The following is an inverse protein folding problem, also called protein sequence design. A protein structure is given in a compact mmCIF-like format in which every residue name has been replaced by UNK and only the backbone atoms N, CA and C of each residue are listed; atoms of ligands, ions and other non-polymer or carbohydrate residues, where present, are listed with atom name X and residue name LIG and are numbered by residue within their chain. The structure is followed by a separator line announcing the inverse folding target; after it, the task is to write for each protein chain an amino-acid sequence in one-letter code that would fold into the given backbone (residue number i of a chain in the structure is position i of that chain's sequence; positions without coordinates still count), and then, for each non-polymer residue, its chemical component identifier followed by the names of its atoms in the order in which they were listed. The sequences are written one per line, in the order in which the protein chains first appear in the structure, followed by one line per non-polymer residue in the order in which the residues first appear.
data_IF_390790662400
#
_entry.id   IF_390790662400
#
_cell.length_a   1.000
_cell.length_b   1.000
_cell.length_c   1.000
_cell.angle_alpha   90.00
_cell.angle_beta   90.00
_cell.angle_gamma   90.00
#
_symmetry.space_group_name_H-M   'P 1'
#
loop_
_entity.id
_entity.type
_entity.pdbx_description
1 polymer ?
#
# COMPACT_ATOMS: atom_id res chain seq x y z
N UNK A 1 -59.56 31.48 34.48
CA UNK A 1 -58.75 31.98 33.32
C UNK A 1 -59.16 32.93 32.52
N UNK A 2 -58.62 34.07 32.39
CA UNK A 2 -58.62 34.98 31.21
C UNK A 2 -58.07 34.99 29.99
N UNK A 3 -58.73 35.03 28.41
CA UNK A 3 -58.41 34.79 27.63
C UNK A 3 -56.98 34.90 26.80
N UNK A 4 -56.48 35.88 27.53
CA UNK A 4 -55.06 36.61 27.21
C UNK A 4 -54.37 35.81 28.45
N UNK A 5 -54.41 35.03 29.51
CA UNK A 5 -53.61 34.36 29.70
C UNK A 5 -53.23 32.74 28.92
N UNK A 6 -54.51 32.84 29.00
CA UNK A 6 -54.31 31.25 27.83
C UNK A 6 -53.60 31.74 26.24
N UNK A 7 -53.42 32.52 25.98
CA UNK A 7 -52.96 32.42 24.60
C UNK A 7 -51.50 33.34 25.38
N UNK A 8 -51.16 33.68 26.37
CA UNK A 8 -49.97 34.12 26.97
C UNK A 8 -48.97 32.96 27.01
N UNK A 9 -49.61 31.79 27.62
CA UNK A 9 -49.26 30.25 27.77
C UNK A 9 -48.92 29.49 26.92
N UNK A 10 -49.71 29.89 25.93
CA UNK A 10 -49.80 28.70 24.47
C UNK A 10 -48.40 29.32 24.12
N UNK A 11 -48.56 30.93 23.47
CA UNK A 11 -47.45 30.94 22.82
C UNK A 11 -46.18 31.00 23.49
N UNK A 12 -45.61 30.67 25.07
CA UNK A 12 -44.80 30.22 25.67
C UNK A 12 -44.40 28.81 24.97
N UNK A 13 -45.34 27.94 25.36
CA UNK A 13 -44.93 26.77 25.14
C UNK A 13 -44.98 26.57 23.47
N UNK A 14 -45.62 27.09 22.84
CA UNK A 14 -44.84 26.74 21.10
C UNK A 14 -43.57 27.28 21.06
N UNK A 15 -43.11 28.71 21.96
CA UNK A 15 -41.41 28.78 21.59
C UNK A 15 -40.67 27.70 22.29
N UNK A 16 -40.79 27.02 23.48
CA UNK A 16 -40.10 26.13 24.15
C UNK A 16 -40.65 25.04 23.18
N UNK A 17 -41.32 24.67 22.31
CA UNK A 17 -41.27 23.62 21.71
C UNK A 17 -40.24 23.82 20.18
N UNK A 18 -40.61 25.09 19.77
CA UNK A 18 -39.60 25.09 18.56
C UNK A 18 -38.08 25.10 19.06
N UNK A 19 -37.93 25.79 20.01
CA UNK A 19 -36.47 25.52 20.52
C UNK A 19 -35.96 24.29 20.68
N UNK A 20 -36.82 23.67 21.67
CA UNK A 20 -36.37 21.74 21.80
C UNK A 20 -35.81 20.79 20.64
N UNK A 21 -37.14 21.40 19.70
CA UNK A 21 -36.89 20.76 18.26
C UNK A 21 -35.30 21.48 17.39
N UNK A 22 -35.21 22.77 17.28
CA UNK A 22 -34.33 23.20 17.06
C UNK A 22 -33.27 22.65 17.82
N UNK A 23 -32.69 22.35 19.04
CA UNK A 23 -31.40 22.06 19.67
C UNK A 23 -31.46 20.34 19.46
N UNK A 24 -32.96 19.64 19.43
CA UNK A 24 -32.39 18.24 19.37
C UNK A 24 -31.70 17.93 17.94
N UNK A 25 -32.34 18.68 16.79
CA UNK A 25 -31.97 18.72 14.85
C UNK A 25 -30.39 18.99 15.32
N UNK A 26 -30.10 20.01 15.12
CA UNK A 26 -28.44 20.66 15.80
C UNK A 26 -27.64 19.55 16.55
N UNK A 27 -27.78 19.08 17.44
CA UNK A 27 -26.95 17.66 18.49
C UNK A 27 -27.05 16.76 17.31
N UNK A 28 -28.41 16.36 16.43
CA UNK A 28 -28.32 15.17 15.79
C UNK A 28 -27.02 15.66 14.92
N UNK A 29 -27.17 16.77 14.17
CA UNK A 29 -26.21 17.11 13.02
C UNK A 29 -24.60 16.70 13.97
N UNK A 30 -24.83 17.60 14.95
CA UNK A 30 -23.21 17.65 15.42
C UNK A 30 -22.50 16.40 15.63
N UNK A 31 -23.51 15.63 16.04
CA UNK A 31 -23.01 14.41 16.42
C UNK A 31 -23.16 13.59 15.42
N UNK A 32 -23.36 13.29 14.12
CA UNK A 32 -23.58 13.15 13.16
C UNK A 32 -21.90 13.58 12.28
N UNK A 33 -21.72 14.78 12.23
CA UNK A 33 -20.29 15.94 11.94
C UNK A 33 -19.41 15.06 12.35
N UNK A 34 -19.24 15.02 13.75
CA UNK A 34 -18.05 14.08 14.63
C UNK A 34 -17.81 12.57 14.02
N UNK A 35 -18.60 11.68 13.50
CA UNK A 35 -18.54 10.80 13.13
C UNK A 35 -18.13 10.54 12.00
N UNK A 36 -18.38 11.63 10.83
CA UNK A 36 -17.86 11.78 9.36
C UNK A 36 -16.47 12.16 9.50
N UNK A 37 -15.78 12.98 10.92
CA UNK A 37 -14.70 13.58 10.88
C UNK A 37 -13.82 12.22 11.14
N UNK A 38 -14.05 11.58 12.16
CA UNK A 38 -13.41 10.26 12.37
C UNK A 38 -13.08 9.60 11.62
N UNK A 39 -14.13 8.85 10.88
CA UNK A 39 -13.83 8.29 9.51
C UNK A 39 -13.16 8.56 8.52
N UNK A 40 -13.35 9.86 8.05
CA UNK A 40 -12.24 10.30 6.96
C UNK A 40 -11.33 10.66 7.63
N UNK A 41 -10.36 10.84 8.79
CA UNK A 41 -9.16 10.73 9.31
C UNK A 41 -8.72 9.31 9.39
N UNK A 42 -9.38 7.87 9.10
CA UNK A 42 -9.24 7.30 9.54
C UNK A 42 -9.12 6.71 7.97
N UNK A 43 -9.64 7.47 7.16
CA UNK A 43 -9.74 6.54 5.28
C UNK A 43 -8.26 7.78 5.17
N UNK A 44 -8.16 8.63 5.47
CA UNK A 44 -6.66 10.04 5.32
C UNK A 44 -5.46 8.96 5.63
N UNK A 45 -5.71 8.46 6.96
CA UNK A 45 -4.62 7.71 7.39
C UNK A 45 -4.48 6.63 6.95
N UNK A 46 -5.36 5.94 6.34
CA UNK A 46 -5.04 4.34 6.00
C UNK A 46 -4.51 4.72 4.44
N UNK A 47 -4.84 5.81 3.30
CA UNK A 47 -4.07 6.03 2.28
C UNK A 47 -3.15 6.76 2.17
N UNK A 48 -2.60 7.50 3.14
CA UNK A 48 -0.94 7.81 3.61
C UNK A 48 -0.21 6.37 3.59
N UNK A 49 -0.93 5.28 4.57
CA UNK A 49 0.07 4.40 4.41
C UNK A 49 0.33 3.73 3.37
N UNK A 50 -0.90 3.30 2.56
CA UNK A 50 -1.00 2.92 1.45
C UNK A 50 -0.52 3.26 0.43
N UNK A 51 -0.14 4.63 0.14
CA UNK A 51 0.73 5.38 -0.91
C UNK A 51 2.03 5.45 -0.45
N UNK A 52 2.43 5.45 0.83
CA UNK A 52 3.76 5.20 1.34
C UNK A 52 4.98 3.91 0.60
N UNK A 53 3.49 2.76 1.11
CA UNK A 53 4.11 1.53 1.01
C UNK A 53 4.27 1.58 -0.79
N UNK A 54 3.48 2.11 -1.52
CA UNK A 54 3.28 1.74 -3.12
C UNK A 54 4.65 2.64 -3.28
N UNK A 55 5.26 3.78 -3.01
CA UNK A 55 5.96 4.39 -3.31
C UNK A 55 7.44 3.52 -3.40
N UNK A 56 7.77 2.61 -2.42
CA UNK A 56 8.43 1.89 -2.41
C UNK A 56 8.31 0.83 -3.53
N UNK A 57 7.51 0.03 -3.99
CA UNK A 57 6.99 -0.70 -4.96
C UNK A 57 8.03 -0.60 -6.42
N UNK A 58 8.10 0.95 -7.20
CA UNK A 58 9.18 0.91 -8.38
C UNK A 58 10.28 0.86 -7.75
N UNK A 59 11.06 1.48 -6.80
CA UNK A 59 12.09 1.21 -5.86
C UNK A 59 12.97 0.14 -5.73
N UNK A 60 12.05 -0.72 -4.95
CA UNK A 60 12.70 -1.95 -4.59
C UNK A 60 12.72 -3.03 -6.53
N UNK A 61 11.94 -3.24 -6.95
CA UNK A 61 11.42 -3.53 -8.47
C UNK A 61 12.92 -3.47 -8.86
N UNK A 62 13.38 -2.31 -9.17
CA UNK A 62 14.70 -2.00 -9.88
C UNK A 62 15.85 -2.80 -9.73
N UNK A 63 16.25 -2.79 -8.09
CA UNK A 63 17.12 -3.89 -7.24
C UNK A 63 16.73 -5.33 -7.59
N UNK A 64 15.07 -5.81 -7.46
CA UNK A 64 15.15 -7.09 -7.92
C UNK A 64 15.23 -7.90 -9.02
N UNK A 65 15.04 -6.69 -10.28
CA UNK A 65 15.16 -7.36 -11.81
C UNK A 65 17.17 -6.92 -11.65
N UNK A 66 17.15 -6.14 -11.28
CA UNK A 66 19.23 -6.18 -11.19
C UNK A 66 19.96 -7.23 -10.74
N UNK A 67 18.81 -7.80 -9.35
CA UNK A 67 19.66 -9.00 -8.93
C UNK A 67 19.30 -10.49 -9.51
N UNK A 68 18.08 -10.32 -10.38
CA UNK A 68 17.41 -11.73 -10.78
C UNK A 68 18.53 -11.62 -12.47
N UNK A 69 19.34 -10.37 -13.33
CA UNK A 69 20.07 -10.27 -14.20
C UNK A 69 20.80 -10.85 -14.24
N UNK A 70 21.79 -10.31 -12.64
CA UNK A 70 22.86 -11.32 -12.62
C UNK A 70 22.77 -12.69 -11.97
N UNK A 71 21.34 -13.26 -11.49
CA UNK A 71 21.51 -14.40 -11.34
C UNK A 71 21.93 -15.67 -12.84
N UNK A 72 20.69 -14.42 -13.88
CA UNK A 72 20.87 -14.78 -14.87
C UNK A 72 21.84 -15.29 -15.51
N UNK A 73 22.87 -14.05 -15.79
CA UNK A 73 24.32 -13.80 -16.10
C UNK A 73 25.03 -15.26 -16.27
N UNK A 74 24.74 -15.40 -14.70
CA UNK A 74 25.66 -16.49 -13.95
C UNK A 74 25.38 -17.90 -14.82
N UNK A 75 23.56 -18.38 -14.83
CA UNK A 75 23.10 -19.44 -14.93
C UNK A 75 23.45 -19.73 -16.25
N UNK A 76 24.04 -18.75 -17.47
CA UNK A 76 24.51 -18.76 -18.58
C UNK A 76 25.65 -18.92 -18.84
N UNK A 77 26.49 -18.57 -18.20
CA UNK A 77 27.74 -18.56 -17.97
C UNK A 77 28.42 -20.02 -17.09
N UNK A 78 27.16 -20.51 -16.14
CA UNK A 78 27.56 -22.29 -15.95
C UNK A 78 27.27 -22.98 -16.68
N UNK A 79 26.05 -22.43 -17.67
CA UNK A 79 25.88 -23.33 -19.14
C UNK A 79 27.02 -23.39 -19.84
N UNK A 80 27.53 -22.33 -20.03
CA UNK A 80 28.10 -22.18 -21.80
C UNK A 80 29.78 -22.82 -20.88
N UNK A 81 30.61 -22.62 -19.46
CA UNK A 81 31.77 -23.23 -18.86
C UNK A 81 31.56 -24.97 -18.76
N UNK A 82 30.11 -25.42 -18.78
CA UNK A 82 29.87 -26.69 -18.37
C UNK A 82 29.95 -27.83 -19.79
N UNK A 83 29.47 -26.91 -20.76
CA UNK A 83 29.61 -27.62 -22.11
C UNK A 83 30.86 -27.40 -22.61
N UNK A 84 31.65 -26.46 -22.87
CA UNK A 84 33.20 -26.27 -23.11
C UNK A 84 34.28 -27.42 -21.93
N UNK A 85 33.61 -27.62 -20.97
CA UNK A 85 34.57 -28.80 -20.22
C UNK A 85 33.98 -29.88 -20.95
N UNK A 86 32.80 -30.00 -21.29
CA UNK A 86 32.46 -31.86 -21.82
C UNK A 86 33.41 -31.66 -23.16
N UNK A 87 32.81 -30.80 -23.88
CA UNK A 87 33.40 -30.43 -25.18
C UNK A 87 35.02 -30.68 -25.26
N UNK A 88 36.04 -30.09 -24.00
CA UNK A 88 37.76 -29.92 -23.50
C UNK A 88 37.31 -32.10 -23.61
N UNK A 89 36.80 -32.57 -22.37
CA UNK A 89 37.10 -33.71 -21.83
C UNK A 89 36.89 -34.96 -23.16
N UNK A 90 35.86 -35.17 -24.09
CA UNK A 90 35.93 -35.62 -25.35
C UNK A 90 36.51 -35.61 -26.43
N UNK A 91 37.44 -34.40 -26.60
CA UNK A 91 38.67 -34.54 -27.22
C UNK A 91 40.09 -34.38 -26.89
N UNK A 92 39.88 -34.53 -25.07
CA UNK A 92 41.38 -34.81 -24.45
C UNK A 92 41.73 -36.11 -24.19
N UNK A 93 43.03 -36.20 -24.56
CA UNK A 93 43.53 -37.85 -24.35
C UNK A 93 44.15 -38.03 -23.10
N UNK A 94 43.50 -37.29 -21.84
CA UNK A 94 43.96 -36.96 -20.18
C UNK A 94 44.93 -36.18 -20.44
N UNK A 95 44.66 -35.52 -18.87
CA UNK A 95 45.32 -34.33 -18.19
C UNK A 95 47.04 -35.56 -17.63
N UNK A 96 47.95 -35.09 -17.68
CA UNK A 96 48.57 -33.75 -17.75
C UNK A 96 48.95 -33.56 -20.04
N UNK A 97 48.78 -34.40 -20.18
CA UNK A 97 49.33 -34.44 -21.92
C UNK A 97 48.88 -33.11 -22.76
N UNK A 98 47.26 -33.45 -22.25
CA UNK A 98 46.60 -32.71 -22.97
C UNK A 98 46.85 -30.91 -23.04
N UNK A 99 47.12 -30.75 -21.87
CA UNK A 99 47.56 -29.26 -21.31
C UNK A 99 49.60 -28.45 -21.56
N UNK A 100 49.63 -29.93 -21.82
CA UNK A 100 50.70 -29.35 -22.07
C UNK A 100 51.17 -29.46 -23.66
N UNK A 101 51.01 -30.19 -24.26
CA UNK A 101 50.66 -30.34 -25.98
C UNK A 101 50.08 -28.54 -26.73
N UNK A 102 49.22 -28.46 -25.80
CA UNK A 102 48.07 -27.31 -26.35
C UNK A 102 49.06 -26.21 -26.08
N UNK A 103 50.25 -25.47 -25.59
CA UNK A 103 51.18 -24.91 -25.40
C UNK A 103 52.53 -24.34 -26.77
N UNK A 104 52.54 -25.42 -27.24
CA UNK A 104 53.63 -25.55 -28.16
C UNK A 104 53.10 -24.59 -29.72
#
# INVERSE_FOLDING_TARGET
MEAYQILWIISLIIGIVVIGVVAFLLHKIKTTAGKIDVVAGKIWTQGKLTANNTIQIPLFLSVTNKVVSKIYDSAVKIIGGSAAIKDHAEGCPGCPACVLNHHK
#
